data_IF_056372784949
#
_entry.id   IF_056372784949
#
_cell.length_a   1.000
_cell.length_b   1.000
_cell.length_c   1.000
_cell.angle_alpha   90.00
_cell.angle_beta   90.00
_cell.angle_gamma   90.00
#
_symmetry.space_group_name_H-M   'P 1'
#
loop_
_entity.id
_entity.type
_entity.pdbx_description
1 polymer ?
#
# COMPACT_ATOMS: atom_id res chain seq x y z
N UNK A 1 1.04 -15.23 -4.18
CA UNK A 1 0.71 -13.94 -3.70
C UNK A 1 -0.49 -14.07 -4.15
N UNK A 2 -1.60 -13.36 -3.71
CA UNK A 2 -3.01 -13.05 -4.12
C UNK A 2 -3.49 -11.28 -4.27
N UNK A 3 -3.51 -11.35 -5.59
CA UNK A 3 -4.51 -10.12 -6.10
C UNK A 3 -5.84 -9.66 -6.60
N UNK A 4 -6.90 -9.77 -5.24
CA UNK A 4 -8.38 -10.16 -5.68
C UNK A 4 -9.09 -9.52 -7.14
N UNK A 5 -9.84 -10.04 -7.88
CA UNK A 5 -10.31 -9.00 -8.67
C UNK A 5 -11.45 -8.06 -7.99
N UNK A 6 -11.87 -7.29 -9.00
CA UNK A 6 -12.98 -6.46 -8.61
C UNK A 6 -12.33 -5.09 -7.14
N UNK A 7 -10.87 -5.38 -6.96
CA UNK A 7 -9.97 -4.11 -6.17
C UNK A 7 -9.53 -3.16 -7.40
N UNK A 8 -8.98 -2.06 -7.09
CA UNK A 8 -8.36 -1.49 -7.92
C UNK A 8 -6.85 -1.23 -6.68
N UNK A 9 -6.06 -1.02 -7.16
CA UNK A 9 -4.47 -1.10 -6.81
C UNK A 9 -3.47 0.13 -7.07
N UNK A 10 -3.05 0.62 -6.06
CA UNK A 10 -2.09 2.15 -6.68
C UNK A 10 -0.49 1.85 -6.66
N UNK A 11 0.26 2.53 -7.30
CA UNK A 11 1.95 2.28 -7.46
C UNK A 11 2.22 2.13 -5.95
N UNK A 12 1.34 2.84 -4.84
CA UNK A 12 2.24 2.93 -3.51
C UNK A 12 1.46 1.66 -2.69
N UNK A 13 0.76 0.90 -3.66
CA UNK A 13 0.75 -0.70 -2.99
C UNK A 13 -0.16 -0.59 -1.95
N UNK A 14 -1.43 0.34 -2.56
CA UNK A 14 -2.62 0.58 -1.49
C UNK A 14 -3.74 -0.36 -2.47
N UNK A 15 -4.68 -0.84 -1.46
CA UNK A 15 -5.98 -1.21 -2.40
C UNK A 15 -7.46 -0.53 -2.30
N UNK A 16 -8.38 -0.36 -3.17
CA UNK A 16 -9.30 0.10 -2.64
C UNK A 16 -10.60 -0.74 -3.65
N UNK A 17 -11.39 -0.96 -2.75
CA UNK A 17 -13.19 -1.34 -2.57
C UNK A 17 -13.81 -0.15 -3.01
N UNK A 18 -14.31 -0.35 -4.06
CA UNK A 18 -15.70 0.97 -4.19
C UNK A 18 -17.10 0.18 -4.44
N UNK A 19 -17.50 0.97 -3.39
CA UNK A 19 -19.02 0.17 -3.53
C UNK A 19 -19.99 1.97 -3.37
N UNK A 20 -20.59 2.04 -4.48
CA UNK A 20 -21.07 3.05 -4.88
C UNK A 20 -20.28 4.26 -4.35
N UNK A 21 -20.22 5.26 -3.70
CA UNK A 21 -19.43 6.46 -3.79
C UNK A 21 -18.30 6.15 -1.82
N UNK A 22 -18.23 4.94 -1.73
CA UNK A 22 -17.72 4.85 -0.88
C UNK A 22 -16.57 3.82 -1.33
N UNK A 23 -15.29 4.27 -0.55
CA UNK A 23 -14.23 3.38 -0.62
C UNK A 23 -13.17 2.98 0.52
N UNK A 24 -12.89 1.60 0.59
CA UNK A 24 -12.29 0.78 1.88
C UNK A 24 -10.89 0.89 0.68
N UNK A 25 -10.13 1.13 1.94
CA UNK A 25 -8.56 1.53 1.65
C UNK A 25 -7.81 0.39 2.55
N UNK A 26 -6.81 -0.35 1.92
CA UNK A 26 -5.59 -1.04 3.01
C UNK A 26 -4.67 -0.92 2.16
N UNK A 27 -4.00 -1.73 2.97
CA UNK A 27 -2.40 -2.64 2.16
C UNK A 27 -2.97 -3.89 1.38
N UNK A 28 -1.82 -3.71 0.24
CA UNK A 28 -1.74 -5.08 -0.58
C UNK A 28 -1.31 -6.40 0.32
N UNK A 29 -0.49 -7.47 -0.28
CA UNK A 29 -0.30 -8.18 0.36
C UNK A 29 1.07 -8.29 0.31
N UNK A 30 1.87 -7.55 -0.94
CA UNK A 30 2.71 -7.26 -1.57
C UNK A 30 3.94 -6.17 -0.68
N UNK A 31 2.50 -5.21 -0.02
CA UNK A 31 3.31 -4.27 0.72
C UNK A 31 3.10 -4.83 1.73
N UNK A 32 2.42 -5.98 2.54
CA UNK A 32 2.97 -6.05 4.19
C UNK A 32 4.00 -7.23 3.94
N UNK A 33 4.35 -7.88 2.82
CA UNK A 33 5.49 -8.64 2.66
C UNK A 33 6.63 -8.16 2.77
N UNK A 34 6.80 -7.02 1.92
CA UNK A 34 7.74 -6.60 2.23
C UNK A 34 8.41 -5.71 3.18
N UNK A 35 7.23 -5.14 4.34
CA UNK A 35 7.29 -4.45 5.52
C UNK A 35 7.97 -5.41 6.69
N UNK A 36 6.81 -6.91 6.09
CA UNK A 36 7.24 -7.83 7.48
C UNK A 36 6.22 -7.63 8.38
N UNK A 37 6.39 -7.68 10.07
CA UNK A 37 5.31 -8.21 11.01
C UNK A 37 5.06 -6.38 11.37
N UNK A 38 4.32 -6.27 11.40
CA UNK A 38 3.37 -5.16 11.49
C UNK A 38 2.94 -5.07 13.00
N UNK A 39 3.68 -3.85 13.67
CA UNK A 39 3.42 -3.62 15.07
C UNK A 39 2.84 -2.22 15.85
N UNK A 40 3.00 -1.53 14.37
CA UNK A 40 2.16 -0.13 14.93
C UNK A 40 1.73 0.45 13.64
N UNK A 41 -0.04 0.97 13.86
CA UNK A 41 -0.44 1.39 12.76
C UNK A 41 -1.21 3.21 13.31
N UNK A 42 -0.95 3.84 12.41
CA UNK A 42 -1.28 5.27 12.62
C UNK A 42 -2.19 5.52 11.48
N UNK A 43 -3.79 5.65 12.11
CA UNK A 43 -4.74 6.01 11.38
C UNK A 43 -5.40 8.05 11.44
N UNK A 44 -6.05 7.98 10.61
CA UNK A 44 -6.71 8.58 10.99
C UNK A 44 -7.80 9.49 11.51
N UNK A 45 -8.59 10.33 11.87
CA UNK A 45 -9.63 10.74 12.61
C UNK A 45 -11.13 10.41 11.78
N UNK A 46 -11.84 10.29 11.74
CA UNK A 46 -13.26 9.96 11.19
C UNK A 46 -13.57 11.36 11.24
N UNK A 47 -13.77 11.63 9.80
CA UNK A 47 -14.30 13.10 9.49
C UNK A 47 -12.69 14.24 8.95
N UNK A 48 -11.71 13.40 8.79
CA UNK A 48 -10.78 14.26 7.95
C UNK A 48 -11.16 13.89 7.13
N UNK A 49 -10.20 15.10 6.19
CA UNK A 49 -10.36 14.13 4.55
C UNK A 49 -8.68 14.25 4.32
N UNK A 50 -8.74 13.03 2.91
CA UNK A 50 -7.15 12.96 2.52
C UNK A 50 -7.63 13.37 1.46
N UNK A 51 -6.44 13.18 1.03
CA UNK A 51 -6.14 14.25 -0.82
C UNK A 51 -5.31 12.67 -1.10
N UNK A 52 -5.37 12.62 -2.45
CA UNK A 52 -4.75 11.39 -3.05
C UNK A 52 -3.73 11.52 -3.30
N UNK A 53 -2.70 10.99 -3.03
CA UNK A 53 -1.07 10.93 -3.11
C UNK A 53 -0.63 11.97 -2.12
N UNK A 54 -1.08 12.18 -1.14
CA UNK A 54 -0.66 12.56 0.27
C UNK A 54 -0.77 11.35 1.20
N UNK A 55 0.11 11.43 2.25
CA UNK A 55 -0.35 10.13 3.54
C UNK A 55 -1.09 10.27 3.87
N UNK A 56 -2.12 9.47 4.20
CA UNK A 56 -2.93 10.00 5.52
C UNK A 56 -3.10 8.59 6.86
N UNK A 57 -1.97 7.96 6.58
CA UNK A 57 -1.83 7.24 7.72
C UNK A 57 -0.30 6.68 7.32
N UNK A 58 -0.29 5.97 8.65
CA UNK A 58 1.55 4.85 8.44
C UNK A 58 1.64 4.05 9.52
N UNK A 59 2.54 3.00 8.57
CA UNK A 59 2.51 1.57 9.15
C UNK A 59 3.87 1.53 9.44
N UNK A 60 3.76 0.55 10.47
CA UNK A 60 5.35 0.46 11.31
C UNK A 60 5.45 -1.15 11.60
N UNK A 61 6.69 -1.41 10.91
CA UNK A 61 6.58 -3.01 11.16
C UNK A 61 8.31 -3.08 12.00
N UNK A 62 8.54 -4.30 12.07
CA UNK A 62 9.74 -4.57 12.84
C UNK A 62 11.18 -3.73 12.27
N UNK A 63 11.08 -3.79 11.03
CA UNK A 63 12.35 -3.50 10.59
C UNK A 63 11.78 -1.59 9.73
N UNK A 64 10.65 -1.13 10.00
CA UNK A 64 11.11 -0.26 8.88
C UNK A 64 9.63 0.55 9.45
N UNK A 65 9.46 1.92 8.91
CA UNK A 65 8.26 2.67 9.04
C UNK A 65 7.99 3.08 7.84
N UNK A 66 6.28 3.34 7.20
CA UNK A 66 6.09 3.58 6.44
C UNK A 66 5.00 4.65 5.86
N UNK A 67 4.62 5.14 5.48
CA UNK A 67 3.64 5.95 4.78
C UNK A 67 2.56 5.51 4.25
N UNK A 68 1.33 5.78 4.58
CA UNK A 68 0.80 5.19 3.73
C UNK A 68 0.38 6.14 2.93
N UNK A 69 -0.03 5.80 1.55
CA UNK A 69 -0.44 7.23 0.80
C UNK A 69 -1.93 7.16 0.24
N UNK A 70 -2.44 8.42 0.11
CA UNK A 70 -4.24 7.79 -0.03
C UNK A 70 -4.34 7.42 -1.58
N UNK A 71 -5.03 6.60 -1.88
CA UNK A 71 -4.82 6.64 -3.84
C UNK A 71 -6.11 7.36 -4.32
N UNK A 72 -7.07 7.85 -3.38
CA UNK A 72 -8.54 8.53 -3.75
C UNK A 72 -7.81 9.80 -2.78
N UNK A 73 -9.23 10.81 -3.14
CA UNK A 73 -9.55 11.77 -2.24
C UNK A 73 -10.85 11.77 -1.87
N UNK A 74 -11.17 12.03 -0.74
CA UNK A 74 -12.35 11.87 0.31
C UNK A 74 -12.71 12.21 1.67
N UNK A 75 -13.41 12.26 2.43
CA UNK A 75 -13.49 12.43 3.97
C UNK A 75 -13.72 10.86 4.68
N UNK A 76 -13.36 10.74 5.27
CA UNK A 76 -13.07 9.73 6.42
C UNK A 76 -14.44 9.55 7.46
N UNK A 77 -15.19 8.64 6.55
CA UNK A 77 -16.49 8.18 7.48
C UNK A 77 -16.25 7.01 8.45
N UNK A 78 -15.33 6.02 8.64
CA UNK A 78 -14.71 5.13 9.29
C UNK A 78 -13.69 4.60 8.93
N UNK A 79 -12.42 4.50 10.39
CA UNK A 79 -11.49 3.49 10.63
C UNK A 79 -11.88 2.70 11.07
N UNK A 80 -10.74 1.34 10.98
CA UNK A 80 -10.57 -0.06 11.49
C UNK A 80 -10.31 -0.18 12.82
N UNK A 81 -11.00 -0.13 13.84
CA UNK A 81 -10.69 0.77 15.51
C UNK A 81 -9.72 -1.08 15.98
N UNK A 82 -9.52 -1.86 15.33
CA UNK A 82 -8.74 -3.30 15.73
C UNK A 82 -7.32 -2.96 15.43
N UNK A 83 -6.81 -2.37 14.63
CA UNK A 83 -5.54 -2.59 14.02
C UNK A 83 -4.71 -1.39 15.15
N UNK A 84 -5.11 -0.50 16.02
CA UNK A 84 -4.12 0.03 16.67
C UNK A 84 -3.72 -1.19 18.30
N UNK A 85 -4.93 -1.96 18.24
CA UNK A 85 -4.62 -2.71 19.16
C UNK A 85 -4.03 -4.07 18.72
N UNK A 86 -4.32 -5.05 17.17
CA UNK A 86 -4.00 -5.67 16.63
C UNK A 86 -3.70 -5.24 15.37
N UNK A 87 -1.54 -4.94 15.30
CA UNK A 87 -1.87 -4.53 14.03
C UNK A 87 -1.41 -5.16 13.18
N UNK A 88 -0.82 -6.53 13.33
CA UNK A 88 -0.94 -8.00 12.82
C UNK A 88 -2.18 -8.46 11.93
N UNK A 89 -2.82 -8.15 12.24
CA UNK A 89 -4.55 -8.36 11.45
C UNK A 89 -3.69 -7.56 9.91
N UNK A 90 -3.23 -7.17 9.36
CA UNK A 90 -2.34 -6.40 8.30
C UNK A 90 -2.15 -7.77 7.41
N UNK A 91 -1.07 -8.39 8.66
CA UNK A 91 -0.19 -9.37 8.06
C UNK A 91 -1.28 -9.84 7.93
N UNK A 92 -2.08 -10.74 8.69
CA UNK A 92 -2.84 -12.16 8.39
C UNK A 92 -4.14 -11.92 7.53
N UNK A 93 -4.53 -10.68 7.44
CA UNK A 93 -5.57 -11.28 6.57
C UNK A 93 -5.77 -8.88 5.47
N UNK A 94 -4.81 -8.80 4.80
CA UNK A 94 -4.53 -7.51 4.68
C UNK A 94 -5.79 -7.11 3.66
N UNK A 95 -6.66 -8.20 3.06
CA UNK A 95 -7.81 -7.77 2.19
C UNK A 95 -9.15 -7.81 2.44
N UNK A 96 -9.46 -8.35 3.99
CA UNK A 96 -10.63 -8.30 5.09
C UNK A 96 -10.33 -7.16 6.24
N UNK A 97 -10.07 -8.44 7.09
CA UNK A 97 -10.46 -7.69 8.36
C UNK A 97 -8.86 -6.60 8.74
N UNK A 98 -8.04 -6.78 7.49
CA UNK A 98 -7.38 -5.57 7.71
C UNK A 98 -7.18 -4.66 7.18
N UNK A 99 -8.39 -4.17 6.71
CA UNK A 99 -8.62 -2.71 5.94
C UNK A 99 -8.56 -1.83 6.86
N UNK A 100 -8.01 -0.88 6.50
CA UNK A 100 -7.61 0.57 7.21
C UNK A 100 -8.76 1.67 7.36
N UNK A 101 -8.87 2.20 6.24
CA UNK A 101 -10.28 2.81 6.34
C UNK A 101 -11.25 3.50 5.46
N UNK A 102 -12.50 4.06 5.60
CA UNK A 102 -13.46 3.77 4.95
C UNK A 102 -13.64 5.34 4.51
N UNK A 103 -13.32 5.59 3.24
CA UNK A 103 -13.78 7.15 2.67
C UNK A 103 -15.10 7.31 1.98
N UNK A 104 -15.61 8.70 2.20
CA UNK A 104 -16.74 9.09 1.09
C UNK A 104 -16.08 9.71 -0.46
N UNK A 105 -15.92 9.45 -1.52
CA UNK A 105 -15.30 9.87 -2.50
C UNK A 105 -15.33 11.20 -2.48
N UNK A 106 -14.72 12.10 -3.23
CA UNK A 106 -14.92 13.48 -3.62
C UNK A 106 -14.70 13.04 -5.12
N UNK A 107 -14.17 12.64 -5.41
CA UNK A 107 -13.68 12.51 -7.26
C UNK A 107 -13.88 11.15 -7.14
N UNK A 108 -14.41 10.56 -8.54
CA UNK A 108 -14.83 9.25 -8.63
C UNK A 108 -13.53 8.94 -10.00
N UNK A 109 -13.22 10.56 -10.48
CA UNK A 109 -12.00 10.31 -11.73
C UNK A 109 -11.18 9.64 -11.01
N UNK A 110 -10.84 9.72 -9.59
CA UNK A 110 -9.22 9.08 -9.15
C UNK A 110 -8.81 7.94 -9.33
N UNK A 111 -10.61 7.56 -9.51
CA UNK A 111 -10.29 5.69 -9.70
C UNK A 111 -9.86 5.52 -11.09
N UNK A 112 -9.25 6.10 -11.95
CA UNK A 112 -8.95 6.48 -13.38
C UNK A 112 -7.28 5.50 -13.52
N UNK A 113 -7.13 6.48 -11.97
CA UNK A 113 -4.90 6.26 -12.24
C UNK A 113 -4.69 5.25 -11.93
N UNK A 114 -5.95 4.25 -11.33
CA UNK A 114 -5.84 2.85 -10.71
C UNK A 114 -5.43 2.16 -11.39
N UNK A 115 -4.48 0.53 -11.19
CA UNK A 115 -4.19 -0.31 -11.61
C UNK A 115 -5.67 -1.77 -11.52
N UNK A 116 -5.81 -2.31 -12.28
CA UNK A 116 -6.90 -3.74 -12.04
C UNK A 116 -5.79 -4.72 -11.51
N UNK A 117 -6.24 -6.07 -10.70
CA UNK A 117 -5.52 -7.11 -10.26
C UNK A 117 -4.52 -7.33 -11.30
N UNK A 118 -4.96 -7.67 -12.52
CA UNK A 118 -3.73 -8.11 -13.50
C UNK A 118 -2.77 -7.03 -13.90
N UNK A 119 -2.95 -5.52 -14.06
CA UNK A 119 -2.06 -4.38 -13.96
C UNK A 119 -1.54 -4.70 -12.94
N UNK A 120 -1.80 -4.71 -11.75
CA UNK A 120 -0.98 -4.41 -10.49
C UNK A 120 -0.18 -6.15 -10.52
N UNK A 121 -0.61 -6.82 -10.77
CA UNK A 121 0.20 -8.36 -10.79
C UNK A 121 0.82 -8.50 -11.55
N UNK A 122 1.58 -7.57 -12.77
CA UNK A 122 2.27 -6.85 -13.93
C UNK A 122 3.36 -6.36 -13.06
N UNK A 123 2.90 -5.01 -12.47
CA UNK A 123 3.34 -3.76 -12.19
C UNK A 123 4.64 -4.77 -10.74
N UNK A 124 3.99 -5.44 -9.90
CA UNK A 124 4.45 -6.31 -8.68
C UNK A 124 5.83 -7.14 -9.37
N UNK A 125 5.44 -8.08 -10.17
CA UNK A 125 6.50 -8.73 -11.08
C UNK A 125 8.01 -8.23 -11.36
N UNK A 126 7.66 -6.94 -12.07
CA UNK A 126 8.43 -5.86 -12.14
C UNK A 126 9.28 -5.51 -10.95
N UNK A 127 8.43 -5.46 -10.05
CA UNK A 127 9.79 -4.66 -8.90
C UNK A 127 10.57 -5.81 -8.51
N UNK A 128 9.67 -6.63 -8.59
CA UNK A 128 10.46 -8.12 -7.83
C UNK A 128 11.66 -8.69 -8.34
N UNK A 129 11.47 -8.32 -10.04
CA UNK A 129 12.74 -8.84 -10.43
C UNK A 129 13.67 -7.57 -10.68
N UNK A 130 13.32 -6.20 -11.33
CA UNK A 130 14.11 -5.45 -10.02
C UNK A 130 14.82 -5.08 -8.90
N UNK A 131 14.36 -5.77 -8.32
CA UNK A 131 15.25 -6.16 -7.36
C UNK A 131 16.37 -7.43 -6.82
N UNK A 132 16.38 -8.46 -7.54
CA UNK A 132 16.05 -9.56 -7.95
C UNK A 132 17.79 -8.91 -8.24
N UNK A 133 17.51 -8.10 -9.90
CA UNK A 133 18.71 -7.88 -10.04
C UNK A 133 20.07 -7.01 -9.63
N UNK A 134 19.32 -5.64 -8.95
CA UNK A 134 20.28 -5.33 -7.49
C UNK A 134 21.08 -6.12 -6.53
N UNK A 135 20.39 -7.74 -6.21
CA UNK A 135 20.82 -7.92 -5.18
C UNK A 135 21.80 -9.14 -5.92
N UNK A 136 21.75 -9.06 -7.25
CA UNK A 136 22.85 -9.87 -8.15
C UNK A 136 24.30 -9.34 -8.31
N UNK A 137 23.51 -7.90 -8.60
CA UNK A 137 25.09 -7.32 -8.76
C UNK A 137 25.96 -6.68 -7.56
N UNK A 138 25.54 -6.71 -6.15
CA UNK A 138 25.97 -6.55 -5.36
C UNK A 138 27.17 -6.84 -4.91
N UNK A 139 27.05 -8.22 -5.21
CA UNK A 139 28.43 -8.56 -5.27
C UNK A 139 29.80 -8.75 -5.98
N UNK A 140 29.18 -7.87 -5.96
CA UNK A 140 30.09 -7.43 -6.45
C UNK A 140 30.15 -5.78 -6.85
N UNK A 141 29.38 -6.09 -6.83
CA UNK A 141 28.92 -5.17 -6.72
C UNK A 141 29.23 -4.04 -6.39
N UNK A 142 28.73 -4.56 -6.59
CA UNK A 142 28.93 -3.63 -6.86
C UNK A 142 28.50 -3.01 -7.24
N UNK A 143 28.41 -3.31 -6.82
CA UNK A 143 28.21 -2.72 -7.35
C UNK A 143 27.97 -1.94 -7.41
N UNK A 144 28.01 -1.91 -7.61
CA UNK A 144 27.60 -1.16 -8.14
C UNK A 144 26.93 -0.96 -7.74
N UNK A 145 26.91 -0.73 -7.93
CA UNK A 145 26.79 -0.20 -8.19
C UNK A 145 26.53 0.24 -8.43
N UNK A 146 26.16 0.14 -8.14
CA UNK A 146 26.12 0.97 -7.93
C UNK A 146 25.95 0.74 -8.28
N UNK A 147 26.15 0.90 -7.86
CA UNK A 147 26.16 1.84 -8.39
C UNK A 147 25.49 2.46 -8.59
N UNK A 148 25.02 2.20 -8.38
CA UNK A 148 25.19 2.56 -8.49
C UNK A 148 25.17 3.50 -8.71
N UNK A 149 24.42 2.88 -8.63
CA UNK A 149 24.13 3.34 -8.87
C UNK A 149 23.57 3.97 -8.58
N UNK A 150 23.50 3.50 -8.35
CA UNK A 150 23.56 4.01 -8.74
C UNK A 150 23.20 4.53 -8.74
N UNK A 151 22.61 4.27 -8.63
CA UNK A 151 22.23 4.89 -8.57
C UNK A 151 21.37 5.45 -8.35
N UNK A 152 20.98 4.90 -8.80
CA UNK A 152 20.71 5.62 -8.86
C UNK A 152 19.81 5.33 -8.62
N UNK A 153 19.48 5.80 -8.28
CA UNK A 153 18.96 5.52 -8.14
C UNK A 153 19.14 6.13 -7.91
#
# INVERSE_FOLDING_TARGET
>A
MEFPEGLKYSKEHEWVLVEGNTATIGITEYAQEELGDIVYVELPEVGEKIIKDDPFGAVESVKAVSDVYAPVSGAVLEINDVLPENPETINDDPYGDGWMIRVELTDKDDLKDLMDADEYAEYVAQQKDDDEEEDDEDEDEDEEEEDEEEKEK
#
